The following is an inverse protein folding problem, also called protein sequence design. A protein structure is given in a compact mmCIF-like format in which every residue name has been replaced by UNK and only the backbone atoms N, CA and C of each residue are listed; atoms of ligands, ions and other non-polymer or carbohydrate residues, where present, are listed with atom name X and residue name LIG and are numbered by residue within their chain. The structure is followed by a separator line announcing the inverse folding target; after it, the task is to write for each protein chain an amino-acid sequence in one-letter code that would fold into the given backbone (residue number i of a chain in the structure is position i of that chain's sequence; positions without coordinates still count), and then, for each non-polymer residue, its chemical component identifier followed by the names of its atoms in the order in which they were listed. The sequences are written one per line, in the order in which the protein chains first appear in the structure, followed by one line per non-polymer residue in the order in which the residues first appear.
data_IF_307249732245
#
_entry.id   IF_307249732245
#
_cell.length_a   1.000
_cell.length_b   1.000
_cell.length_c   1.000
_cell.angle_alpha   90.00
_cell.angle_beta   90.00
_cell.angle_gamma   90.00
#
_symmetry.space_group_name_H-M   'P 1'
#
loop_
_entity.id
_entity.type
_entity.pdbx_description
1 polymer ?
#
# COMPACT_ATOMS: atom_id res chain seq x y z
N UNK A 1 -18.23 -4.67 9.35
CA UNK A 1 -17.48 -6.00 10.24
C UNK A 1 -16.58 -5.98 10.90
N UNK A 2 -15.71 -5.25 10.66
CA UNK A 2 -14.19 -5.10 11.68
C UNK A 2 -14.49 -4.26 13.25
N UNK A 3 -15.35 -3.58 12.97
CA UNK A 3 -16.18 -3.03 14.17
C UNK A 3 -17.02 -4.00 15.11
N UNK A 4 -17.42 -4.49 14.53
CA UNK A 4 -18.31 -5.84 14.95
C UNK A 4 -17.87 -7.12 15.32
N UNK A 5 -16.48 -7.41 14.92
CA UNK A 5 -15.66 -8.63 15.45
C UNK A 5 -15.06 -7.34 16.68
N UNK A 6 -14.44 -6.19 16.60
CA UNK A 6 -13.54 -5.54 17.77
C UNK A 6 -14.59 -5.63 19.23
N UNK A 7 -15.79 -4.93 18.89
CA UNK A 7 -16.39 -5.25 20.26
C UNK A 7 -16.67 -6.41 20.78
N UNK A 8 -17.15 -7.60 19.91
CA UNK A 8 -17.39 -8.35 20.40
C UNK A 8 -16.13 -9.34 21.22
N UNK A 9 -14.83 -9.03 20.97
CA UNK A 9 -13.94 -9.73 21.55
C UNK A 9 -13.43 -9.05 22.80
N UNK A 10 -13.34 -9.96 23.68
CA UNK A 10 -13.28 -9.79 25.51
C UNK A 10 -11.97 -9.02 25.42
N UNK A 11 -11.79 -8.11 26.22
CA UNK A 11 -10.81 -7.34 27.25
C UNK A 11 -11.67 -5.72 27.85
N UNK A 12 -10.47 -5.34 28.08
CA UNK A 12 -11.07 -4.48 29.53
C UNK A 12 -10.80 -2.85 28.54
N UNK A 13 -11.04 -2.52 27.50
CA UNK A 13 -11.24 -1.54 27.09
C UNK A 13 -11.31 -1.89 25.27
N UNK A 14 -11.67 -0.99 24.62
CA UNK A 14 -11.55 -1.07 22.93
C UNK A 14 -11.09 0.17 22.38
N UNK A 15 -9.80 -0.05 21.56
CA UNK A 15 -9.17 0.93 21.16
C UNK A 15 -9.66 1.17 19.92
N UNK A 16 -9.63 2.57 19.35
CA UNK A 16 -10.12 3.29 18.17
C UNK A 16 -8.69 3.73 17.55
N UNK A 17 -8.24 3.43 16.53
CA UNK A 17 -6.66 3.28 15.62
C UNK A 17 -7.40 4.17 14.39
N UNK A 18 -6.66 5.99 14.59
CA UNK A 18 -6.87 5.99 12.95
C UNK A 18 -5.40 6.09 12.31
N UNK A 19 -5.59 5.47 11.44
CA UNK A 19 -4.50 4.73 10.56
C UNK A 19 -3.83 6.73 9.54
N UNK A 20 -2.90 6.86 10.04
CA UNK A 20 -2.28 8.00 9.37
C UNK A 20 -1.54 8.22 9.02
N UNK A 21 -0.81 7.24 8.18
CA UNK A 21 0.35 6.92 7.96
C UNK A 21 0.20 6.36 6.50
N UNK A 22 0.06 7.52 5.91
CA UNK A 22 -0.08 7.53 4.36
C UNK A 22 1.08 7.35 3.34
N UNK A 23 2.09 6.41 3.56
CA UNK A 23 3.43 6.14 2.68
C UNK A 23 3.15 5.51 1.44
N UNK A 24 2.02 5.15 0.74
CA UNK A 24 2.27 4.96 -0.43
C UNK A 24 2.28 5.88 -1.22
N UNK A 25 3.67 5.88 -2.39
CA UNK A 25 3.89 6.51 -3.40
C UNK A 25 2.87 7.31 -3.93
N UNK A 26 2.49 8.62 -4.45
CA UNK A 26 1.38 9.35 -4.98
C UNK A 26 0.03 9.35 -4.33
N UNK A 27 -0.01 9.23 -2.97
CA UNK A 27 -1.10 8.81 -2.30
C UNK A 27 -0.82 10.22 -1.54
N UNK A 28 -1.48 11.05 -1.56
CA UNK A 28 -2.33 12.19 -0.35
C UNK A 28 -3.60 12.84 0.20
N UNK A 29 -3.93 12.08 -0.29
CA UNK A 29 -5.62 12.52 0.43
C UNK A 29 -5.79 12.60 1.92
N UNK A 30 -5.46 11.66 2.56
CA UNK A 30 -5.23 11.74 4.04
C UNK A 30 -5.05 13.46 4.44
N UNK A 31 -3.83 13.96 3.97
CA UNK A 31 -3.12 14.84 4.69
C UNK A 31 -4.27 16.40 4.42
N UNK A 32 -4.96 16.29 3.09
CA UNK A 32 -6.05 16.64 2.62
C UNK A 32 -7.33 17.05 3.46
N UNK A 33 -7.27 15.84 3.92
CA UNK A 33 -8.71 15.40 5.00
C UNK A 33 -7.85 16.24 6.76
N UNK A 34 -7.01 15.96 6.50
CA UNK A 34 -6.39 16.26 8.02
C UNK A 34 -6.32 18.10 8.51
N UNK A 35 -6.22 18.58 7.60
CA UNK A 35 -5.46 19.64 6.84
C UNK A 35 -7.14 20.59 7.16
N UNK A 36 -8.01 19.79 6.51
CA UNK A 36 -8.63 20.67 5.60
C UNK A 36 -10.67 19.97 6.67
N UNK A 37 -10.58 18.95 7.11
CA UNK A 37 -11.59 18.53 7.42
C UNK A 37 -11.11 17.26 8.70
N UNK A 38 -10.30 17.78 9.55
CA UNK A 38 -10.37 17.17 10.93
C UNK A 38 -10.90 16.94 11.78
N UNK A 39 -11.98 17.81 12.09
CA UNK A 39 -13.09 17.72 12.95
C UNK A 39 -13.77 16.48 11.91
N UNK A 40 -14.03 16.50 11.17
CA UNK A 40 -14.87 15.08 10.44
C UNK A 40 -14.20 13.93 10.56
N UNK A 41 -13.05 13.74 10.63
CA UNK A 41 -12.43 12.49 11.33
C UNK A 41 -12.58 12.37 12.87
N UNK A 42 -12.27 13.27 13.37
CA UNK A 42 -12.70 12.79 14.82
C UNK A 42 -13.87 12.76 15.21
N UNK A 43 -14.80 13.35 14.49
CA UNK A 43 -16.30 12.50 14.44
C UNK A 43 -16.53 11.12 14.19
N UNK A 44 -15.95 10.74 13.47
CA UNK A 44 -15.80 9.46 12.52
C UNK A 44 -15.02 8.55 13.90
N UNK A 45 -13.76 8.66 14.67
CA UNK A 45 -13.48 8.65 15.72
C UNK A 45 -14.18 8.33 16.85
N UNK A 46 -15.09 9.58 17.42
CA UNK A 46 -15.92 9.19 18.33
C UNK A 46 -17.24 8.33 18.47
N UNK A 47 -17.43 8.26 16.62
CA UNK A 47 -18.98 7.44 15.93
C UNK A 47 -18.12 5.99 16.45
N UNK A 48 -17.15 5.77 15.87
CA UNK A 48 -16.35 4.21 15.93
C UNK A 48 -16.18 4.07 17.53
N UNK A 49 -15.67 5.23 18.57
CA UNK A 49 -15.44 4.84 20.18
C UNK A 49 -17.08 4.45 20.78
N UNK A 50 -18.11 5.37 20.66
CA UNK A 50 -19.53 4.97 20.40
C UNK A 50 -19.72 3.86 20.18
N UNK A 51 -19.39 3.16 18.86
CA UNK A 51 -19.78 1.74 18.27
C UNK A 51 -19.24 0.24 18.91
N UNK A 52 -17.57 0.84 19.54
CA UNK A 52 -17.07 -0.16 20.24
C UNK A 52 -17.04 -0.02 21.39
N UNK A 53 -17.82 0.86 22.42
CA UNK A 53 -17.86 0.81 23.90
C UNK A 53 -16.36 0.97 24.37
N UNK A 54 -16.05 1.82 23.43
CA UNK A 54 -13.84 2.20 23.51
C UNK A 54 -14.00 3.83 24.54
N UNK A 55 -13.03 3.60 25.23
CA UNK A 55 -12.52 4.97 25.76
C UNK A 55 -10.94 5.42 25.23
N UNK A 56 -10.74 5.10 24.10
CA UNK A 56 -9.62 5.58 24.03
C UNK A 56 -9.49 5.71 22.15
N UNK A 57 -8.86 6.62 21.88
CA UNK A 57 -8.82 6.95 20.33
C UNK A 57 -7.00 7.51 20.44
N UNK A 58 -6.39 6.82 19.04
CA UNK A 58 -5.45 7.11 18.58
C UNK A 58 -4.96 7.89 17.30
N UNK A 59 -4.93 8.71 16.88
CA UNK A 59 -4.28 9.31 15.79
C UNK A 59 -2.85 8.83 15.25
N UNK A 60 -2.35 7.81 14.65
CA UNK A 60 -1.17 7.50 14.11
C UNK A 60 -0.89 8.03 13.25
N UNK A 61 0.04 9.72 13.27
CA UNK A 61 0.69 10.51 12.16
C UNK A 61 1.79 9.84 12.02
N UNK A 62 1.99 9.59 10.73
CA UNK A 62 2.97 9.99 9.39
C UNK A 62 3.73 10.73 9.95
N UNK A 63 5.28 10.48 10.35
CA UNK A 63 6.51 11.26 10.60
C UNK A 63 6.66 12.33 9.55
N UNK A 64 6.26 12.33 8.64
CA UNK A 64 6.61 13.45 7.40
C UNK A 64 5.23 14.83 7.75
N UNK A 65 4.88 14.50 8.44
CA UNK A 65 3.45 15.41 8.63
C UNK A 65 3.36 16.11 10.02
N UNK A 66 4.55 16.39 10.24
CA UNK A 66 4.67 16.95 11.82
C UNK A 66 4.17 18.12 11.79
N UNK A 67 4.43 19.03 10.49
CA UNK A 67 3.22 20.15 10.47
C UNK A 67 1.70 20.61 10.73
N UNK A 68 1.33 19.10 11.01
CA UNK A 68 -0.30 18.94 11.23
C UNK A 68 -0.27 19.19 12.97
N UNK A 69 0.56 19.13 13.00
CA UNK A 69 0.59 18.43 15.04
C UNK A 69 -0.22 19.57 15.48
N UNK A 70 -0.03 20.74 15.17
CA UNK A 70 -0.46 22.21 16.23
C UNK A 70 -1.53 22.12 15.59
N UNK A 71 -1.91 22.40 14.40
CA UNK A 71 -3.57 21.95 13.85
C UNK A 71 -4.28 21.04 14.97
N UNK A 72 -4.13 19.89 14.83
CA UNK A 72 -4.90 18.41 14.90
C UNK A 72 -4.43 18.58 16.68
N UNK A 73 -3.56 18.99 17.50
CA UNK A 73 -3.63 19.72 18.86
C UNK A 73 -4.89 20.44 19.33
N UNK A 74 -4.96 21.72 18.74
CA UNK A 74 -5.91 22.61 18.29
C UNK A 74 -7.54 22.31 18.39
N UNK A 75 -7.61 21.55 17.23
CA UNK A 75 -9.01 20.81 17.19
C UNK A 75 -8.77 20.14 18.60
N UNK A 76 -7.87 18.99 18.94
CA UNK A 76 -8.42 18.10 20.15
C UNK A 76 -8.55 18.78 21.29
N UNK A 77 -8.11 20.15 21.44
CA UNK A 77 -8.19 20.79 22.86
C UNK A 77 -9.65 21.65 22.86
N UNK A 78 -10.19 22.03 21.40
CA UNK A 78 -11.21 22.72 21.04
C UNK A 78 -12.47 21.56 21.27
N UNK A 79 -12.37 20.47 20.98
CA UNK A 79 -13.23 19.53 21.15
C UNK A 79 -13.64 19.09 22.56
N UNK A 80 -12.24 18.83 23.70
CA UNK A 80 -12.53 18.50 24.82
C UNK A 80 -13.15 19.94 25.56
N UNK A 81 -13.06 21.12 24.92
CA UNK A 81 -13.50 22.54 25.80
C UNK A 81 -15.29 22.35 25.66
N UNK A 82 -15.80 21.98 24.43
CA UNK A 82 -16.82 21.76 23.99
C UNK A 82 -17.59 20.40 24.08
N UNK A 83 -16.69 19.59 25.33
CA UNK A 83 -17.26 18.29 25.64
C UNK A 83 -17.74 17.41 24.52
N UNK A 84 -16.97 17.30 23.33
CA UNK A 84 -17.04 16.31 22.25
C UNK A 84 -15.81 15.79 22.45
N UNK A 85 -14.57 15.77 23.69
CA UNK A 85 -14.01 14.29 23.94
C UNK A 85 -13.90 14.62 25.37
N UNK A 86 -13.52 13.76 25.96
CA UNK A 86 -12.92 13.26 27.30
C UNK A 86 -14.28 12.42 28.04
N UNK A 87 -14.70 13.04 29.42
CA UNK A 87 -15.56 12.04 30.20
C UNK A 87 -17.16 12.56 30.16
N UNK A 88 -18.09 11.97 29.84
CA UNK A 88 -19.40 12.12 29.66
C UNK A 88 -19.68 12.91 28.77
N UNK A 89 -19.02 12.93 27.58
CA UNK A 89 -19.26 13.21 26.12
C UNK A 89 -20.25 13.99 25.49
N UNK A 90 -20.55 15.00 24.88
CA UNK A 90 -21.89 14.74 24.01
C UNK A 90 -23.40 14.63 25.10
N UNK A 91 -23.21 14.99 26.11
CA UNK A 91 -24.24 14.73 27.25
C UNK A 91 -24.30 13.46 27.71
N UNK A 92 -23.46 12.38 26.85
CA UNK A 92 -24.18 11.22 27.63
C UNK A 92 -23.28 10.32 28.43
N UNK A 93 -24.14 10.17 29.66
CA UNK A 93 -23.39 9.54 31.11
C UNK A 93 -23.35 8.33 30.63
N UNK A 94 -21.80 8.43 31.13
CA UNK A 94 -20.69 6.87 31.07
C UNK A 94 -20.46 6.53 29.72
N UNK A 95 -20.37 7.75 28.80
CA UNK A 95 -19.54 7.88 27.05
C UNK A 95 -18.73 9.04 27.52
N UNK A 96 -16.92 8.00 27.83
CA UNK A 96 -16.03 8.89 28.00
C UNK A 96 -15.28 8.12 26.93
N UNK A 97 -14.37 9.37 25.72
CA UNK A 97 -13.93 8.90 24.74
C UNK A 97 -12.71 9.93 24.85
N UNK A 98 -11.52 9.74 24.66
CA UNK A 98 -10.64 11.11 24.63
C UNK A 98 -9.42 10.46 22.96
N UNK A 99 -9.28 11.33 22.90
CA UNK A 99 -8.43 10.76 21.56
C UNK A 99 -6.78 12.03 21.47
N UNK A 100 -5.62 11.21 21.95
CA UNK A 100 -4.24 11.68 21.28
C UNK A 100 -3.55 11.38 19.99
N UNK A 101 -2.58 12.20 19.72
CA UNK A 101 -1.71 11.79 18.48
C UNK A 101 -0.62 10.97 19.31
N UNK A 102 0.06 9.86 18.09
CA UNK A 102 1.40 9.21 18.18
C UNK A 102 1.73 9.99 17.07
N UNK A 103 3.53 10.11 16.80
CA UNK A 103 3.88 10.25 15.67
C UNK A 103 4.27 8.79 14.67
N UNK A 104 4.23 8.90 14.16
CA UNK A 104 5.57 7.94 13.34
C UNK A 104 6.84 8.56 13.24
N UNK A 105 7.45 7.15 12.19
CA UNK A 105 9.15 7.32 12.08
C UNK A 105 9.63 7.55 10.52
N UNK A 106 8.22 7.79 9.93
CA UNK A 106 8.30 7.61 8.13
C UNK A 106 8.32 6.48 7.50
N UNK A 107 8.22 5.43 8.18
CA UNK A 107 8.26 3.95 8.15
C UNK A 107 6.92 3.77 6.97
N UNK A 108 6.87 3.11 5.70
CA UNK A 108 5.71 2.78 5.09
C UNK A 108 5.29 1.53 5.42
N UNK A 109 5.99 0.44 5.83
CA UNK A 109 6.02 -0.86 6.87
C UNK A 109 4.49 -0.10 7.97
N UNK A 110 4.42 0.92 8.49
CA UNK A 110 3.97 1.11 9.83
C UNK A 110 2.30 1.53 9.11
N UNK A 111 2.25 1.80 7.89
CA UNK A 111 1.01 1.63 7.41
C UNK A 111 0.04 -0.07 7.29
N UNK A 112 0.95 -0.85 7.64
CA UNK A 112 0.00 -2.27 7.43
C UNK A 112 0.06 -1.89 9.00
N UNK A 113 -1.31 -2.54 9.70
CA UNK A 113 -1.87 -2.74 10.69
C UNK A 113 -1.50 -2.75 11.74
N UNK A 114 -0.74 -4.46 11.89
CA UNK A 114 0.01 -5.16 12.72
C UNK A 114 1.33 -4.19 12.81
N UNK A 115 2.09 -3.93 12.13
CA UNK A 115 3.26 -3.14 12.51
C UNK A 115 3.07 -1.75 12.99
N UNK A 116 2.02 -0.73 12.37
CA UNK A 116 1.64 0.39 13.17
C UNK A 116 1.32 -0.27 14.91
N UNK A 117 0.88 -1.16 15.04
CA UNK A 117 0.76 -1.62 16.69
C UNK A 117 2.26 -1.73 17.54
N UNK A 118 2.76 -2.77 16.44
CA UNK A 118 4.49 -2.49 16.62
C UNK A 118 4.96 -1.16 17.42
N UNK A 119 5.07 -0.21 16.47
CA UNK A 119 5.01 1.11 16.93
C UNK A 119 4.76 2.16 17.72
N UNK A 120 3.06 1.60 17.84
CA UNK A 120 2.86 2.70 18.76
C UNK A 120 3.00 1.85 19.95
N UNK A 121 3.38 0.76 20.41
CA UNK A 121 3.82 0.10 21.23
C UNK A 121 5.57 0.37 21.76
N UNK A 122 6.09 1.30 21.29
CA UNK A 122 7.42 1.74 21.24
C UNK A 122 8.91 0.55 20.73
N UNK A 123 8.25 -0.55 20.00
CA UNK A 123 8.72 -1.43 19.00
C UNK A 123 9.20 -1.23 17.57
N UNK A 124 9.93 -2.17 17.13
CA UNK A 124 10.70 -2.30 15.81
C UNK A 124 9.28 -2.59 14.49
N UNK A 125 8.71 -1.42 13.93
CA UNK A 125 7.74 -1.54 13.48
C UNK A 125 8.01 -2.72 11.87
N UNK A 126 7.41 -4.34 12.48
CA UNK A 126 7.39 -4.91 11.87
C UNK A 126 6.14 -5.86 12.07
N UNK A 127 5.36 -6.47 11.16
CA UNK A 127 4.29 -6.80 11.39
C UNK A 127 4.01 -8.03 11.83
N UNK A 128 3.37 -8.33 13.08
CA UNK A 128 2.64 -9.48 13.88
C UNK A 128 1.92 -10.97 12.48
N UNK A 129 2.60 -12.13 13.76
CA UNK A 129 1.23 -13.23 13.40
C UNK A 129 0.21 -13.04 13.21
N UNK A 130 -0.55 -13.61 12.15
CA UNK A 130 -2.46 -13.59 12.74
C UNK A 130 -2.67 -14.91 11.41
N UNK A 131 -3.65 -15.34 12.71
CA UNK A 131 -4.28 -14.85 13.74
C UNK A 131 -3.24 -14.98 15.45
N UNK A 132 -3.76 -14.06 16.20
CA UNK A 132 -4.65 -13.68 16.60
C UNK A 132 -5.09 -11.75 15.74
N UNK A 133 -6.22 -11.60 15.13
CA UNK A 133 -6.19 -10.17 14.88
C UNK A 133 -6.10 -8.92 15.48
N UNK A 134 -5.93 -7.73 15.17
CA UNK A 134 -5.94 -6.89 15.91
C UNK A 134 -7.08 -6.08 16.32
N UNK A 135 -8.29 -7.42 15.92
CA UNK A 135 -9.87 -6.88 16.52
C UNK A 135 -9.94 -7.99 17.54
N UNK A 136 -9.34 -8.43 17.93
CA UNK A 136 -8.55 -9.17 19.47
C UNK A 136 -7.89 -9.04 20.58
N UNK A 137 -6.54 -8.99 19.82
CA UNK A 137 -4.94 -9.00 20.43
C UNK A 137 -4.50 -7.45 19.43
N UNK A 138 -4.95 -6.44 19.81
CA UNK A 138 -4.21 -4.94 19.17
C UNK A 138 -3.57 -4.27 20.01
N UNK A 139 -3.32 -2.83 20.44
CA UNK A 139 -2.79 -2.37 21.28
C UNK A 139 -2.78 -2.66 22.79
N UNK A 140 -1.53 -2.50 23.00
CA UNK A 140 -1.47 -3.49 24.76
C UNK A 140 -2.50 -4.67 24.47
N UNK A 141 -2.59 -5.46 23.53
CA UNK A 141 -3.26 -6.85 23.92
C UNK A 141 -4.95 -6.05 23.71
N UNK A 142 -5.14 -5.24 24.15
CA UNK A 142 -6.79 -4.58 24.05
C UNK A 142 -6.90 -4.91 22.55
N UNK A 143 -8.83 -5.67 22.44
CA UNK A 143 -9.38 -5.23 20.73
C UNK A 143 -9.29 -4.07 20.28
N UNK A 144 -8.87 -3.83 19.29
CA UNK A 144 -8.35 -2.83 18.79
C UNK A 144 -9.04 -2.58 17.03
N UNK A 145 -9.78 -1.66 17.10
CA UNK A 145 -10.07 -1.09 15.69
C UNK A 145 -9.32 -0.10 14.54
N UNK A 146 -8.63 -0.38 13.35
CA UNK A 146 -7.60 0.41 13.03
C UNK A 146 -8.12 0.61 11.36
N UNK A 147 -8.33 1.67 10.84
CA UNK A 147 -9.24 2.52 10.05
C UNK A 147 -8.39 3.54 9.32
N UNK A 148 -8.51 3.55 7.87
CA UNK A 148 -7.72 4.84 7.71
C UNK A 148 -8.47 5.95 7.99
N UNK A 149 -7.97 7.41 7.63
CA UNK A 149 -8.65 8.49 7.87
C UNK A 149 -9.50 9.07 7.10
N UNK A 150 -9.67 8.25 6.00
CA UNK A 150 -11.11 9.02 4.58
C UNK A 150 -12.32 7.47 5.53
N UNK A 151 -11.96 6.24 5.65
CA UNK A 151 -12.78 5.60 6.46
C UNK A 151 -13.19 5.95 7.62
N UNK A 152 -12.87 6.43 8.39
CA UNK A 152 -13.56 7.30 9.28
C UNK A 152 -13.91 8.33 9.13
N UNK A 153 -14.15 9.49 7.88
CA UNK A 153 -14.41 10.64 7.93
C UNK A 153 -15.66 10.34 6.82
N UNK A 154 -15.42 9.07 5.91
CA UNK A 154 -16.93 8.35 5.84
C UNK A 154 -18.26 8.14 6.62
N UNK A 155 -17.31 7.40 7.90
CA UNK A 155 -18.37 6.89 8.90
C UNK A 155 -19.04 7.80 9.55
N UNK A 156 -18.42 8.84 9.80
CA UNK A 156 -18.86 10.20 10.18
C UNK A 156 -20.26 11.61 9.51
N UNK A 157 -19.89 10.86 7.79
CA UNK A 157 -20.85 11.21 7.26
C UNK A 157 -21.85 10.45 7.12
N UNK A 158 -21.93 9.10 7.17
CA UNK A 158 -23.12 8.41 6.82
C UNK A 158 -23.68 8.22 7.61
N UNK A 159 -23.20 8.96 9.25
CA UNK A 159 -24.17 8.89 10.50
C UNK A 159 -24.55 10.28 10.04
N UNK A 160 -24.48 11.18 9.57
CA UNK A 160 -25.38 12.29 9.28
C UNK A 160 -26.43 12.46 8.01
N UNK A 161 -25.97 11.88 7.05
CA UNK A 161 -26.88 11.25 5.71
C UNK A 161 -27.50 9.47 5.71
N UNK A 162 -27.35 8.90 6.58
CA UNK A 162 -28.24 7.73 6.55
C UNK A 162 -27.16 6.37 5.58
N UNK A 163 -27.32 5.58 5.77
CA UNK A 163 -26.91 4.42 4.92
C UNK A 163 -27.27 4.17 3.63
N UNK A 164 -28.17 4.21 3.63
CA UNK A 164 -28.87 4.24 2.22
C UNK A 164 -28.57 5.29 0.96
N UNK A 165 -28.06 6.53 2.01
CA UNK A 165 -27.12 7.21 1.17
C UNK A 165 -26.06 6.69 0.24
N UNK A 166 -25.19 6.79 1.73
CA UNK A 166 -23.98 5.65 0.66
C UNK A 166 -24.07 4.43 -0.03
N UNK A 167 -24.99 3.75 0.46
CA UNK A 167 -25.28 2.58 -0.24
C UNK A 167 -25.69 3.31 -1.93
N UNK A 168 -26.33 4.14 -2.05
CA UNK A 168 -26.62 4.08 -3.09
C UNK A 168 -25.64 5.02 -3.95
N UNK A 169 -24.91 5.31 -3.30
CA UNK A 169 -23.62 5.52 -4.79
C UNK A 169 -22.41 4.28 -5.15
N UNK A 170 -22.09 4.48 -6.03
CA UNK A 170 -21.00 3.56 -6.77
C UNK A 170 -21.81 2.35 -7.39
N UNK A 171 -21.00 1.37 -6.93
CA UNK A 171 -21.52 -0.43 -7.46
C UNK A 171 -22.11 -0.14 -6.91
N UNK A 172 -23.19 -1.88 -7.31
CA UNK A 172 -23.37 -3.03 -6.32
C UNK A 172 -22.91 -3.73 -5.36
N UNK A 173 -21.62 -3.80 -5.98
CA UNK A 173 -20.53 -4.39 -4.71
C UNK A 173 -19.59 -3.94 -4.00
N UNK A 174 -19.08 -2.39 -4.68
CA UNK A 174 -18.28 -1.14 -3.86
C UNK A 174 -19.31 0.30 -4.08
N UNK A 175 -19.82 -0.06 -2.51
CA UNK A 175 -20.93 0.83 -2.83
C UNK A 175 -19.95 2.19 -2.03
N UNK A 176 -20.36 3.54 -2.20
CA UNK A 176 -19.87 4.51 -1.69
C UNK A 176 -18.75 5.25 -2.70
N UNK A 177 -18.31 7.07 -2.28
CA UNK A 177 -17.19 6.80 -2.92
C UNK A 177 -15.96 6.59 -2.37
N UNK A 178 -14.93 6.87 -3.35
CA UNK A 178 -13.15 6.77 -2.95
C UNK A 178 -12.26 8.08 -3.33
N UNK A 179 -12.05 8.49 -2.35
CA UNK A 179 -10.67 9.63 -2.30
C UNK A 179 -9.28 8.85 -3.66
N UNK A 180 -9.58 9.75 -4.81
CA UNK A 180 -8.35 9.18 -5.38
C UNK A 180 -7.33 10.70 -5.58
N UNK A 181 -6.17 10.53 -5.06
CA UNK A 181 -5.19 11.35 -5.22
C UNK A 181 -4.55 11.08 -6.96
N UNK A 182 -4.50 11.95 -7.27
CA UNK A 182 -4.29 11.84 -8.90
C UNK A 182 -3.05 12.84 -9.10
N UNK A 183 -1.93 12.44 -9.69
CA UNK A 183 -0.81 13.00 -10.16
C UNK A 183 -0.44 12.51 -11.29
N UNK A 184 1.08 13.24 -12.05
CA UNK A 184 1.72 12.94 -12.91
C UNK A 184 1.39 13.76 -14.16
N UNK A 185 1.31 13.39 -15.05
CA UNK A 185 1.35 14.08 -16.34
C UNK A 185 -0.36 14.66 -16.87
N UNK A 186 -0.80 14.86 -15.94
CA UNK A 186 -2.34 15.94 -15.92
C UNK A 186 -2.65 17.23 -16.32
N UNK A 187 -3.68 17.78 -16.68
CA UNK A 187 -3.62 19.35 -16.24
C UNK A 187 -3.96 19.94 -14.84
N UNK A 188 -5.24 18.52 -14.11
CA UNK A 188 -5.54 19.00 -13.57
C UNK A 188 -5.14 17.73 -12.16
N UNK A 189 -3.81 17.79 -11.17
CA UNK A 189 -3.65 16.76 -10.22
C UNK A 189 -4.32 17.30 -9.18
N UNK A 190 -4.41 16.60 -8.39
CA UNK A 190 -5.70 17.17 -6.92
C UNK A 190 -6.15 15.86 -6.59
N UNK A 191 -6.84 16.07 -5.19
CA UNK A 191 -7.53 15.36 -4.54
C UNK A 191 -9.29 14.96 -5.12
N UNK A 192 -9.66 14.26 -5.62
CA UNK A 192 -11.11 14.06 -6.29
C UNK A 192 -11.70 12.96 -5.31
N UNK A 193 -13.25 13.26 -5.04
CA UNK A 193 -14.07 12.39 -4.77
C UNK A 193 -15.44 11.91 -5.51
N UNK A 194 -14.72 10.17 -6.22
CA UNK A 194 -15.40 9.91 -7.35
C UNK A 194 -16.24 8.52 -6.42
N UNK A 195 -17.66 8.60 -7.59
CA UNK A 195 -18.50 7.09 -7.23
C UNK A 195 -17.13 5.57 -7.61
N UNK A 196 -16.92 4.83 -6.73
CA UNK A 196 -16.88 4.00 -7.11
C UNK A 196 -17.58 3.34 -8.61
N UNK A 197 -16.90 2.97 -9.68
CA UNK A 197 -16.91 2.37 -10.51
C UNK A 197 -17.03 3.07 -11.66
N UNK A 198 -16.07 4.26 -11.61
CA UNK A 198 -15.50 5.68 -11.99
C UNK A 198 -14.38 4.67 -13.69
N UNK A 199 -14.12 4.64 -14.41
CA UNK A 199 -13.40 3.86 -15.13
C UNK A 199 -12.27 5.02 -15.32
N UNK A 200 -11.11 4.31 -15.87
CA UNK A 200 -9.93 4.87 -15.94
C UNK A 200 -10.14 6.10 -16.89
N UNK A 201 -10.75 5.74 -18.16
CA UNK A 201 -11.30 6.64 -19.06
C UNK A 201 -11.43 8.52 -18.64
N UNK A 202 -12.72 7.65 -17.97
CA UNK A 202 -13.50 9.20 -17.23
C UNK A 202 -12.87 9.85 -16.25
N UNK A 203 -11.88 9.42 -15.54
CA UNK A 203 -11.12 9.58 -14.62
C UNK A 203 -10.36 10.86 -15.29
N UNK A 204 -9.33 10.15 -16.59
CA UNK A 204 -8.80 10.93 -17.69
C UNK A 204 -8.71 12.01 -18.42
N UNK A 205 -10.34 11.93 -18.83
CA UNK A 205 -10.74 13.35 -18.88
C UNK A 205 -11.47 13.92 -17.82
N UNK A 206 -11.69 13.44 -16.83
CA UNK A 206 -12.24 14.55 -15.91
C UNK A 206 -10.51 15.43 -15.43
N UNK A 207 -9.57 15.05 -15.30
CA UNK A 207 -7.73 15.59 -14.73
C UNK A 207 -7.34 16.17 -15.94
N UNK A 208 -7.85 15.64 -17.07
CA UNK A 208 -7.10 16.56 -18.64
C UNK A 208 -5.88 15.84 -19.18
N UNK A 209 -6.10 14.31 -19.00
CA UNK A 209 -4.97 13.75 -19.45
C UNK A 209 -4.94 12.94 -20.96
N UNK A 210 -5.22 13.37 -21.83
CA UNK A 210 -5.90 13.06 -23.14
C UNK A 210 -4.82 12.09 -24.12
N UNK A 211 -3.27 12.33 -23.47
CA UNK A 211 -2.04 11.55 -23.82
C UNK A 211 -1.47 10.70 -22.73
N UNK A 212 -1.89 10.07 -22.40
CA UNK A 212 -1.80 9.20 -21.19
C UNK A 212 -1.72 8.07 -21.87
N UNK A 213 0.35 7.55 -21.59
CA UNK A 213 0.58 6.22 -22.19
C UNK A 213 0.19 4.71 -21.28
N UNK A 214 0.24 5.31 -19.43
CA UNK A 214 -0.28 4.29 -18.97
C UNK A 214 -0.67 4.97 -17.29
N UNK A 215 -1.95 4.43 -16.45
CA UNK A 215 -2.04 4.91 -14.98
C UNK A 215 -1.10 3.67 -14.30
N UNK A 216 -0.51 4.30 -13.44
CA UNK A 216 -0.36 3.33 -11.96
C UNK A 216 -1.68 4.01 -11.13
N UNK A 217 -2.48 2.43 -11.12
CA UNK A 217 -3.35 2.73 -10.32
C UNK A 217 -3.10 1.96 -8.82
N UNK A 218 -3.16 2.88 -7.57
CA UNK A 218 -3.00 1.94 -5.94
C UNK A 218 -1.47 2.45 -6.20
N UNK A 219 -0.62 2.99 -6.81
CA UNK A 219 1.05 3.55 -6.50
C UNK A 219 1.34 1.93 -7.04
N UNK A 220 2.95 2.34 -6.40
CA UNK A 220 3.47 1.10 -6.36
C UNK A 220 3.19 -0.13 -6.02
N UNK A 221 2.13 -0.41 -4.66
CA UNK A 221 1.80 -1.65 -4.36
C UNK A 221 0.32 -2.21 -5.47
N UNK A 222 -0.08 -1.25 -6.19
CA UNK A 222 -1.18 -1.55 -7.30
C UNK A 222 -0.68 -2.30 -8.76
N UNK A 223 -1.35 -1.74 -9.52
CA UNK A 223 -1.04 -2.30 -11.17
C UNK A 223 -0.79 -1.05 -12.11
N UNK A 224 -0.12 -1.39 -12.97
CA UNK A 224 -0.15 -0.56 -14.49
C UNK A 224 -1.58 -1.22 -15.19
N UNK A 225 -2.03 -0.26 -15.18
CA UNK A 225 -2.77 -0.27 -16.28
C UNK A 225 -2.80 0.39 -17.84
N UNK A 226 -2.75 -0.47 -18.56
CA UNK A 226 -2.49 0.12 -20.45
C UNK A 226 -3.77 0.69 -20.77
N UNK A 227 -3.48 1.45 -22.04
CA UNK A 227 -4.37 2.14 -22.56
C UNK A 227 -5.48 1.20 -23.65
N UNK A 228 -4.94 -0.14 -23.66
CA UNK A 228 -6.48 -1.03 -24.17
C UNK A 228 -7.37 -1.63 -23.10
N UNK A 229 -6.58 -0.99 -21.53
CA UNK A 229 -7.51 -1.43 -20.47
C UNK A 229 -8.18 0.09 -19.66
N UNK A 230 -8.21 0.76 -19.96
CA UNK A 230 -8.69 1.98 -19.67
C UNK A 230 -10.38 2.09 -19.14
N UNK A 231 -10.83 1.36 -20.39
CA UNK A 231 -12.05 0.97 -19.87
C UNK A 231 -12.52 0.60 -19.06
N UNK A 232 -11.41 -0.61 -17.64
CA UNK A 232 -11.83 -0.53 -16.81
C UNK A 232 -12.19 0.33 -15.24
N UNK A 233 -13.07 -0.28 -14.74
CA UNK A 233 -13.38 0.50 -13.34
C UNK A 233 -12.93 0.58 -11.71
N UNK A 234 -12.46 1.52 -11.36
CA UNK A 234 -11.69 1.88 -10.10
C UNK A 234 -13.30 1.28 -8.91
N UNK A 235 -12.81 -0.14 -8.33
CA UNK A 235 -13.99 -1.49 -7.83
C UNK A 235 -13.20 -1.84 -7.10
N UNK A 236 -13.53 -2.63 -6.39
CA UNK A 236 -13.42 -3.73 -5.49
C UNK A 236 -13.20 -5.29 -5.99
N UNK A 237 -14.03 -5.47 -7.05
CA UNK A 237 -14.28 -6.35 -7.85
C UNK A 237 -13.49 -6.09 -9.28
N UNK A 238 -12.98 -5.12 -9.76
CA UNK A 238 -12.14 -4.71 -11.01
C UNK A 238 -10.67 -4.54 -10.60
N UNK A 239 -10.12 -3.18 -10.45
CA UNK A 239 -9.31 -2.34 -9.84
C UNK A 239 -9.26 -1.71 -8.73
N UNK A 240 -8.79 -2.18 -7.89
CA UNK A 240 -8.73 -2.10 -6.49
C UNK A 240 -8.05 -0.65 -6.31
N UNK A 241 -8.48 0.02 -5.41
CA UNK A 241 -7.17 1.08 -4.99
C UNK A 241 -6.97 1.48 -3.47
N UNK A 242 -6.01 1.67 -3.61
CA UNK A 242 -5.59 2.80 -2.05
C UNK A 242 -5.77 4.19 -2.38
N UNK A 243 -6.06 4.64 -3.45
CA UNK A 243 -5.90 5.89 -3.15
C UNK A 243 -5.23 6.89 -4.42
N UNK A 244 -4.05 5.75 -4.83
CA UNK A 244 -3.06 6.78 -5.32
C UNK A 244 -3.63 6.11 -7.11
N UNK A 245 -3.14 7.55 -7.29
CA UNK A 245 -3.51 6.93 -9.14
C UNK A 245 -2.41 8.06 -9.80
N UNK A 246 -1.05 7.62 -10.49
CA UNK A 246 -0.54 8.44 -11.25
C UNK A 246 -0.27 8.08 -12.54
N UNK A 247 -0.56 9.01 -13.42
CA UNK A 247 -0.60 9.35 -14.87
C UNK A 247 0.48 9.32 -15.43
N UNK A 248 0.89 8.80 -16.45
CA UNK A 248 1.95 8.56 -17.13
C UNK A 248 2.14 8.85 -18.90
N UNK A 249 2.68 9.89 -19.60
CA UNK A 249 2.53 9.92 -20.97
C UNK A 249 3.63 9.37 -21.34
N UNK A 250 3.45 9.16 -22.81
CA UNK A 250 4.25 8.29 -24.02
C UNK A 250 5.90 9.05 -22.99
N UNK A 251 6.12 9.81 -22.79
CA UNK A 251 7.47 10.51 -22.33
C UNK A 251 8.28 9.64 -21.53
N UNK A 252 7.37 8.84 -20.60
CA UNK A 252 8.00 8.45 -19.67
C UNK A 252 8.17 6.47 -20.10
N UNK A 253 9.30 6.24 -19.50
CA UNK A 253 9.83 4.66 -19.43
C UNK A 253 8.61 4.10 -18.64
N UNK A 254 7.95 3.49 -18.81
CA UNK A 254 7.43 2.50 -18.28
C UNK A 254 8.28 1.18 -17.44
N UNK A 255 9.60 1.03 -17.83
CA UNK A 255 10.54 -0.40 -17.58
C UNK A 255 11.11 0.41 -16.36
N UNK A 256 11.13 1.81 -16.42
CA UNK A 256 12.28 2.32 -15.28
C UNK A 256 11.12 3.04 -14.29
N UNK A 257 10.20 3.29 -14.69
CA UNK A 257 8.75 3.42 -13.08
C UNK A 257 9.17 1.98 -12.68
N UNK A 258 8.72 1.11 -13.24
CA UNK A 258 8.82 -0.36 -12.54
C UNK A 258 10.21 -0.62 -11.59
N UNK A 259 10.77 0.00 -12.05
CA UNK A 259 12.29 -0.18 -11.75
C UNK A 259 12.45 0.86 -10.15
N UNK A 260 11.82 2.05 -10.88
CA UNK A 260 11.88 2.44 -9.15
C UNK A 260 11.13 2.52 -8.28
N UNK A 261 9.62 1.49 -8.54
CA UNK A 261 9.03 1.14 -7.79
C UNK A 261 9.80 -0.04 -6.88
N UNK A 262 10.68 -0.59 -7.69
CA UNK A 262 11.84 -1.92 -6.50
C UNK A 262 12.59 -1.46 -6.02
N UNK A 263 13.22 0.13 -6.18
CA UNK A 263 13.97 0.98 -5.45
C UNK A 263 12.80 1.06 -4.06
N UNK A 264 12.03 1.88 -3.71
CA UNK A 264 10.86 2.39 -3.14
C UNK A 264 10.85 0.54 -2.22
N UNK A 265 10.63 -0.56 -2.55
CA UNK A 265 9.92 -1.58 -2.07
C UNK A 265 11.33 -2.23 -0.86
N UNK A 266 12.61 -2.38 -1.47
CA UNK A 266 13.95 -2.39 -1.19
C UNK A 266 14.28 -1.72 0.53
N UNK A 267 13.99 -0.31 0.11
CA UNK A 267 14.54 0.56 0.84
C UNK A 267 13.46 0.50 2.34
N UNK A 268 11.89 0.15 1.93
CA UNK A 268 11.02 0.48 2.64
C UNK A 268 10.89 -1.41 3.66
N UNK A 269 11.06 -2.30 2.86
CA UNK A 269 11.00 -3.65 3.82
C UNK A 269 11.48 -3.48 4.79
N UNK A 270 10.76 -4.17 6.19
CA UNK A 270 11.44 -4.37 7.33
C UNK A 270 12.29 -5.21 7.61
N UNK A 271 12.55 -5.99 6.65
CA UNK A 271 13.59 -6.89 6.09
C UNK A 271 13.30 -8.19 7.19
N UNK A 272 12.08 -8.67 7.95
CA UNK A 272 11.47 -9.82 8.84
C UNK A 272 11.59 -10.69 7.67
N UNK A 273 10.81 -11.14 7.23
CA UNK A 273 10.71 -11.99 6.04
C UNK A 273 11.67 -12.51 4.69
N UNK A 274 12.42 -13.62 4.59
CA UNK A 274 13.02 -13.68 3.27
C UNK A 274 13.10 -13.40 2.04
N UNK A 275 11.56 -13.52 1.73
CA UNK A 275 10.72 -13.80 0.39
C UNK A 275 10.90 -12.10 0.32
N UNK A 276 10.50 -11.29 0.83
CA UNK A 276 10.44 -9.54 0.42
C UNK A 276 12.06 -9.60 0.44
N UNK A 277 12.69 -9.50 1.96
CA UNK A 277 14.15 -8.95 2.24
C UNK A 277 14.83 -9.44 1.06
N UNK A 278 15.40 -10.71 0.47
CA UNK A 278 15.91 -11.00 -0.73
C UNK A 278 15.05 -10.55 -2.26
N UNK A 279 14.16 -10.84 -1.81
CA UNK A 279 13.11 -11.54 -3.48
C UNK A 279 13.29 -9.87 -4.00
N UNK A 280 12.55 -9.07 -3.05
CA UNK A 280 12.93 -7.39 -3.62
C UNK A 280 13.80 -6.63 -4.18
N UNK A 281 14.97 -6.99 -3.64
CA UNK A 281 16.59 -6.58 -4.15
C UNK A 281 16.78 -7.46 -5.62
N UNK A 282 16.53 -9.07 -5.65
CA UNK A 282 16.89 -9.69 -7.07
C UNK A 282 15.66 -9.34 -8.24
N UNK A 283 14.23 -8.76 -7.76
CA UNK A 283 13.63 -8.11 -8.34
C UNK A 283 14.14 -6.74 -8.99
N UNK A 284 14.71 -5.55 -8.32
CA UNK A 284 15.40 -4.76 -8.31
C UNK A 284 16.40 -4.85 -9.52
N UNK A 285 17.34 -5.75 -9.47
CA UNK A 285 18.58 -6.18 -9.96
C UNK A 285 17.99 -6.60 -11.02
N UNK A 286 17.10 -7.57 -11.55
CA UNK A 286 16.70 -7.80 -12.62
C UNK A 286 15.67 -6.95 -13.29
N UNK A 287 15.04 -5.92 -12.67
CA UNK A 287 14.87 -4.72 -13.67
C UNK A 287 15.80 -3.81 -13.83
N UNK A 288 16.74 -3.53 -13.17
CA UNK A 288 18.13 -2.88 -13.65
C UNK A 288 19.27 -3.59 -14.55
N UNK A 289 18.67 -4.66 -14.94
CA UNK A 289 19.18 -5.73 -16.11
C UNK A 289 18.34 -5.67 -17.22
N UNK A 290 17.25 -5.27 -17.47
CA UNK A 290 16.01 -5.30 -18.24
C UNK A 290 16.31 -3.87 -18.77
N UNK A 291 16.19 -2.61 -18.25
CA UNK A 291 16.73 -1.45 -18.27
C UNK A 291 18.25 -0.98 -18.96
N UNK A 292 19.13 -1.28 -18.26
CA UNK A 292 20.30 -1.55 -18.99
C UNK A 292 20.41 -2.85 -20.47
N UNK A 293 19.31 -2.78 -21.11
CA UNK A 293 19.66 -3.53 -22.41
C UNK A 293 19.96 -5.30 -21.93
N UNK A 294 20.44 -5.36 -21.10
CA UNK A 294 21.10 -6.76 -21.03
C UNK A 294 20.74 -8.03 -20.49
N UNK A 295 19.07 -7.91 -20.55
CA UNK A 295 18.80 -9.41 -19.86
C UNK A 295 18.93 -10.28 -21.04
N UNK A 296 17.98 -11.33 -20.78
CA UNK A 296 17.96 -12.23 -21.52
C UNK A 296 16.59 -12.74 -21.38
N UNK A 297 16.02 -13.78 -22.30
CA UNK A 297 14.64 -14.26 -22.49
C UNK A 297 14.29 -15.29 -20.90
N UNK A 298 15.63 -16.05 -20.70
CA UNK A 298 15.55 -16.49 -19.55
C UNK A 298 15.48 -16.02 -18.03
N UNK A 299 16.19 -14.10 -18.22
CA UNK A 299 16.78 -13.88 -17.83
C UNK A 299 15.25 -13.38 -17.21
N UNK A 300 14.34 -13.04 -18.00
CA UNK A 300 12.66 -12.59 -17.59
C UNK A 300 11.99 -13.89 -17.01
N UNK A 301 11.77 -15.12 -17.38
CA UNK A 301 11.49 -16.08 -16.86
C UNK A 301 11.58 -15.87 -15.20
N UNK A 302 12.91 -16.14 -15.27
CA UNK A 302 13.87 -16.39 -13.76
C UNK A 302 12.74 -14.96 -12.72
N UNK A 303 12.79 -13.88 -13.21
CA UNK A 303 12.37 -12.30 -13.04
C UNK A 303 10.95 -13.03 -12.66
N UNK A 304 9.69 -13.01 -13.51
CA UNK A 304 8.32 -13.63 -13.72
C UNK A 304 8.69 -14.39 -12.05
N UNK A 305 9.26 -15.81 -12.49
CA UNK A 305 8.90 -16.79 -10.98
C UNK A 305 9.39 -16.37 -9.97
N UNK A 306 10.55 -15.75 -9.97
CA UNK A 306 10.60 -14.97 -8.54
C UNK A 306 9.77 -14.06 -7.49
N UNK A 307 9.11 -12.93 -8.70
CA UNK A 307 8.12 -12.07 -8.17
C UNK A 307 6.71 -12.38 -8.16
N UNK A 308 6.36 -13.87 -8.59
CA UNK A 308 5.60 -14.80 -8.20
C UNK A 308 5.62 -15.17 -6.54
N UNK A 309 6.90 -16.00 -6.28
CA UNK A 309 7.54 -16.55 -5.37
C UNK A 309 7.55 -15.37 -4.39
N UNK A 310 8.05 -14.26 -4.42
CA UNK A 310 7.73 -12.81 -3.51
C UNK A 310 6.34 -12.55 -3.09
N UNK A 311 5.12 -12.51 -3.85
CA UNK A 311 3.79 -11.99 -4.11
C UNK A 311 3.41 -13.54 -3.16
N UNK A 312 3.83 -14.85 -3.21
CA UNK A 312 3.08 -15.93 -2.24
C UNK A 312 3.73 -16.18 -1.16
N UNK A 313 5.10 -16.00 -0.59
CA UNK A 313 5.79 -16.23 0.12
C UNK A 313 5.75 -14.76 1.27
N UNK A 314 5.54 -13.93 1.00
CA UNK A 314 6.06 -12.96 1.81
C UNK A 314 5.08 -12.73 2.99
N UNK A 315 5.16 -12.53 4.25
CA UNK A 315 4.53 -12.26 5.35
C UNK A 315 3.78 -11.40 5.19
N UNK A 316 3.35 -10.02 4.92
CA UNK A 316 2.45 -8.96 4.69
C UNK A 316 2.24 -8.44 3.52
N UNK A 317 1.35 -7.67 3.14
CA UNK A 317 0.64 -6.73 2.08
C UNK A 317 1.76 -6.24 1.24
N UNK A 318 3.20 -5.53 1.82
CA UNK A 318 4.10 -5.11 1.21
C UNK A 318 4.81 -5.39 0.45
N UNK A 319 5.25 -7.21 0.79
CA UNK A 319 6.16 -7.88 0.08
C UNK A 319 5.45 -8.60 -0.79
N UNK A 320 3.91 -8.82 -0.81
CA UNK A 320 2.67 -9.53 -1.49
C UNK A 320 2.71 -8.73 -2.38
N UNK A 321 2.70 -7.41 -2.39
CA UNK A 321 2.45 -6.30 -3.20
C UNK A 321 3.30 -6.13 -4.01
N UNK A 322 4.90 -5.76 -3.77
CA UNK A 322 5.69 -5.55 -4.10
C UNK A 322 6.54 -5.82 -5.11
N UNK A 323 5.82 -7.35 -6.13
CA UNK A 323 6.32 -7.60 -7.42
C UNK A 323 5.29 -7.18 -8.45
N UNK A 324 3.94 -6.05 -7.84
CA UNK A 324 3.03 -6.12 -8.96
C UNK A 324 3.42 -5.09 -10.20
N UNK A 325 4.32 -3.61 -9.69
CA UNK A 325 4.88 -2.56 -10.81
C UNK A 325 5.60 -4.11 -11.94
N UNK A 326 6.31 -5.18 -11.73
CA UNK A 326 6.99 -6.24 -12.86
C UNK A 326 6.35 -6.74 -13.33
N UNK A 327 5.29 -7.68 -12.68
CA UNK A 327 4.41 -8.69 -12.94
C UNK A 327 3.30 -7.89 -14.15
N UNK A 328 2.63 -6.83 -13.63
CA UNK A 328 1.35 -5.78 -14.00
C UNK A 328 2.47 -5.46 -16.19
N UNK A 329 3.60 -4.60 -15.51
CA UNK A 329 4.12 -4.50 -16.66
C UNK A 329 4.81 -5.32 -17.56
N UNK A 330 4.94 -6.06 -17.28
CA UNK A 330 5.90 -7.69 -18.14
C UNK A 330 4.04 -7.81 -19.27
N UNK A 331 3.22 -7.67 -18.44
CA UNK A 331 1.91 -8.53 -18.95
C UNK A 331 1.21 -7.62 -19.42
N UNK A 332 1.80 -6.50 -19.93
CA UNK A 332 0.64 -5.45 -20.47
C UNK A 332 1.25 -4.30 -21.67
N UNK A 333 2.80 -4.68 -21.01
CA UNK A 333 3.94 -4.27 -22.06
C UNK A 333 4.93 -5.21 -22.39
N UNK A 334 4.38 -6.04 -23.28
CA UNK A 334 5.35 -7.41 -23.30
C UNK A 334 6.38 -6.87 -24.28
N UNK A 335 6.03 -6.13 -25.60
CA UNK A 335 7.35 -5.78 -26.45
C UNK A 335 8.19 -4.47 -25.93
N UNK A 336 7.82 -3.85 -24.82
CA UNK A 336 8.81 -2.93 -24.46
C UNK A 336 10.04 -3.69 -23.91
N UNK A 337 9.92 -5.01 -22.82
CA UNK A 337 10.61 -6.05 -22.51
C UNK A 337 11.32 -6.85 -23.70
N UNK A 338 11.01 -7.07 -24.42
CA UNK A 338 11.48 -7.54 -25.94
C UNK A 338 12.57 -6.76 -26.64
N UNK A 339 12.10 -5.36 -26.61
CA UNK A 339 12.41 -4.38 -27.35
C UNK A 339 13.91 -4.51 -26.80
N UNK A 340 14.03 -4.68 -25.42
CA UNK A 340 15.43 -4.60 -24.19
C UNK A 340 16.04 -6.14 -24.29
N UNK A 341 16.03 -6.90 -24.76
CA UNK A 341 16.89 -8.51 -24.66
C UNK A 341 17.57 -7.89 -25.67
N UNK A 342 18.60 -9.21 -25.02
CA UNK A 342 19.67 -9.71 -25.78
C UNK A 342 19.49 -10.55 -26.34
N UNK A 343 19.88 -10.83 -28.00
CA UNK A 343 20.11 -12.34 -28.27
C UNK A 343 20.52 -13.04 -27.35
N UNK A 344 20.43 -14.30 -27.34
CA UNK A 344 20.54 -15.33 -26.38
C UNK A 344 22.36 -16.12 -26.94
N UNK A 345 23.30 -15.41 -27.51
CA UNK A 345 24.38 -15.22 -27.56
C UNK A 345 25.38 -15.02 -26.89
N UNK A 346 25.10 -15.37 -25.56
CA UNK A 346 26.31 -15.42 -23.96
C UNK A 346 26.24 -16.69 -24.51
N UNK A 347 27.73 -16.56 -24.93
CA UNK A 347 28.43 -18.12 -24.87
C UNK A 347 29.34 -17.26 -23.35
N UNK A 348 29.34 -18.64 -22.60
CA UNK A 348 30.17 -17.97 -21.09
C UNK A 348 31.49 -17.86 -21.63
N UNK A 349 32.03 -16.82 -21.17
CA UNK A 349 33.44 -16.76 -21.82
C UNK A 349 34.57 -18.28 -21.07
N UNK A 350 33.87 -18.67 -19.95
CA UNK A 350 34.40 -19.33 -19.08
C UNK A 350 33.28 -20.72 -18.59
N UNK A 351 33.62 -21.85 -19.03
CA UNK A 351 32.91 -22.88 -18.76
C UNK A 351 33.27 -23.32 -17.52
N UNK A 352 32.42 -23.44 -16.29
CA UNK A 352 32.75 -24.29 -14.70
C UNK A 352 32.96 -25.61 -15.51
N UNK A 353 32.34 -26.22 -16.24
CA UNK A 353 32.31 -27.55 -16.78
C UNK A 353 33.85 -27.65 -17.64
N UNK A 354 34.45 -27.35 -18.26
CA UNK A 354 35.64 -27.26 -18.63
C UNK A 354 36.51 -27.21 -17.67
N UNK A 355 36.74 -25.88 -16.77
CA UNK A 355 37.50 -25.87 -15.84
C UNK A 355 37.53 -26.63 -15.07
N UNK A 356 36.93 -27.09 -14.55
CA UNK A 356 36.22 -28.53 -13.75
C UNK A 356 36.75 -30.28 -14.55
N UNK A 357 36.72 -30.24 -15.78
CA UNK A 357 37.22 -30.91 -16.15
C UNK A 357 38.67 -31.04 -16.57
N UNK A 358 39.32 -30.08 -16.61
CA UNK A 358 41.03 -29.50 -16.36
C UNK A 358 41.12 -30.63 -15.26
N UNK A 359 40.50 -29.16 -13.76
CA UNK A 359 40.93 -30.26 -12.69
C UNK A 359 40.62 -31.27 -12.64
N UNK A 360 39.90 -32.32 -12.89
CA UNK A 360 39.88 -34.06 -12.62
C UNK A 360 40.54 -34.43 -13.35
N UNK A 361 41.26 -34.09 -14.48
CA UNK A 361 42.51 -34.60 -15.37
C UNK A 361 43.70 -34.79 -14.50
N UNK A 362 43.45 -33.81 -13.42
CA UNK A 362 44.68 -33.12 -13.41
C UNK A 362 44.56 -34.01 -11.95
N UNK A 363 43.97 -34.57 -11.41
CA UNK A 363 43.63 -35.23 -10.07
C UNK A 363 43.32 -36.25 -10.65
N UNK A 364 42.94 -36.71 -11.20
CA UNK A 364 42.76 -38.52 -11.80
C UNK A 364 43.12 -38.66 -13.54
N UNK A 365 44.63 -38.74 -13.47
CA UNK A 365 45.25 -38.82 -15.19
C UNK A 365 44.70 -39.66 -15.51
N UNK A 366 44.19 -41.23 -14.62
CA UNK A 366 43.92 -42.64 -15.65
C UNK A 366 42.41 -42.52 -15.79
N UNK A 367 41.53 -41.86 -15.39
CA UNK A 367 40.46 -41.68 -15.96
C UNK A 367 40.19 -40.78 -17.35
N UNK A 368 41.55 -39.70 -17.63
CA UNK A 368 41.27 -38.81 -18.73
C UNK A 368 41.22 -39.56 -20.44
N UNK A 369 42.23 -40.51 -19.90
CA UNK A 369 42.77 -41.52 -20.82
C UNK A 369 41.56 -42.70 -21.64
N UNK A 370 40.37 -42.96 -20.64
CA UNK A 370 39.45 -43.47 -20.99
C UNK A 370 38.17 -43.17 -21.50
N UNK A 371 37.68 -41.99 -21.87
CA UNK A 371 37.08 -41.16 -22.71
C UNK A 371 37.30 -40.31 -23.91
N UNK A 372 38.62 -40.89 -24.59
CA UNK A 372 39.20 -39.98 -25.83
C UNK A 372 38.50 -41.19 -27.51
#
# INVERSE_FOLDING_TARGET
MKWRFTRKSAGSDHIVVCNADEGEPGTFKDRVLLTNYADLVLDGMTVAGYALSGRQGIIYLRGEYTYLWEQLQTNLQGRRANNLLGAGICGQAGFDFDIRIQLGAGAYICGEESSLLESLEGKRGAPRDRPPFPTEHGYLRQPTAIDNVETLACAARIMVNGADWFAGIGTKESTGSKLLSVAGDCARPGVYDVPFGITINELLDLVGAPDAAFVQNSGPSGQAVAPKDFGRQIAYEDLSTGGSTMIFNAGRDVIDIARQSMDFFVEESCGWCTPCRVGTTLLKQGMEKVVAGRATRADLQALEAMANTVSRMSRCGLGQMAPNPVLTTMRDFPELYEARMRPELFVPTVSLTDALREAVAIRHPAQALAGA
#
